data_IF_747601085623
#
_entry.id   IF_747601085623
#
_cell.length_a   1.000
_cell.length_b   1.000
_cell.length_c   1.000
_cell.angle_alpha   90.00
_cell.angle_beta   90.00
_cell.angle_gamma   90.00
#
_symmetry.space_group_name_H-M   'P 1'
#
loop_
_entity.id
_entity.type
_entity.pdbx_description
1 polymer ?
#
# COMPACT_ATOMS: atom_id res chain seq x y z
N UNK A 1 33.98 -11.01 -5.95
CA UNK A 1 33.49 -10.59 -6.95
C UNK A 1 32.90 -8.60 -6.89
N UNK A 2 33.67 -7.78 -7.32
CA UNK A 2 32.84 -5.98 -6.99
C UNK A 2 32.59 -6.07 -7.74
N UNK A 3 31.41 -5.04 -7.60
CA UNK A 3 30.34 -4.36 -8.83
C UNK A 3 29.87 -3.36 -8.86
N UNK A 4 30.23 -2.20 -9.26
CA UNK A 4 30.28 -0.54 -9.40
C UNK A 4 29.42 -0.34 -10.20
N UNK A 5 28.46 0.11 -9.62
CA UNK A 5 26.68 0.26 -10.57
C UNK A 5 26.47 1.90 -10.23
N UNK A 6 26.60 2.42 -11.69
CA UNK A 6 26.61 3.59 -11.64
C UNK A 6 25.46 4.05 -12.36
N UNK A 7 24.25 4.99 -11.84
CA UNK A 7 23.13 5.39 -12.76
C UNK A 7 22.53 6.47 -12.49
N UNK A 8 22.28 7.45 -12.90
CA UNK A 8 22.20 8.76 -12.58
C UNK A 8 23.51 9.48 -11.93
N UNK A 9 23.25 10.35 -10.67
CA UNK A 9 23.37 10.58 -9.89
C UNK A 9 24.13 9.54 -8.63
N UNK A 10 23.67 8.45 -8.86
CA UNK A 10 23.37 6.95 -7.94
C UNK A 10 24.92 6.73 -8.16
N UNK A 11 25.42 5.65 -6.58
CA UNK A 11 26.62 4.73 -7.03
C UNK A 11 26.64 3.68 -6.25
N UNK A 12 26.41 2.69 -6.41
CA UNK A 12 25.97 1.17 -5.85
C UNK A 12 27.60 0.62 -5.90
N UNK A 13 27.95 0.27 -4.66
CA UNK A 13 29.11 -0.70 -5.20
C UNK A 13 28.87 -2.18 -4.13
N UNK A 14 28.80 -3.36 -4.46
CA UNK A 14 28.46 -4.70 -4.25
C UNK A 14 29.13 -5.64 -4.71
N UNK A 15 30.13 -6.71 -3.49
CA UNK A 15 30.72 -7.23 -3.15
C UNK A 15 29.85 -8.77 -2.86
N UNK A 16 30.89 -9.26 -3.52
CA UNK A 16 30.09 -11.14 -4.09
C UNK A 16 31.14 -11.72 -3.66
N UNK A 17 31.09 -12.89 -3.09
CA UNK A 17 31.87 -14.31 -2.54
C UNK A 17 30.85 -15.43 -2.22
N UNK A 18 31.43 -16.81 -2.35
CA UNK A 18 30.99 -18.20 -2.32
C UNK A 18 30.09 -17.78 -0.38
N UNK A 19 30.54 -16.79 0.41
CA UNK A 19 30.46 -16.99 2.00
C UNK A 19 28.92 -15.76 1.70
N UNK A 20 28.74 -15.20 1.07
CA UNK A 20 27.62 -13.95 0.71
C UNK A 20 27.58 -12.75 -0.56
N UNK A 21 26.53 -11.87 0.07
CA UNK A 21 26.30 -10.68 -0.91
C UNK A 21 26.35 -9.41 0.43
N UNK A 22 27.27 -8.24 -0.41
CA UNK A 22 27.23 -6.99 0.83
C UNK A 22 27.32 -6.05 -0.19
N UNK A 23 26.71 -4.85 0.00
CA UNK A 23 26.80 -3.34 -0.63
C UNK A 23 28.21 -2.78 0.62
N UNK A 24 28.50 -2.59 0.05
CA UNK A 24 30.52 -1.93 0.44
C UNK A 24 29.90 -0.52 0.07
N UNK A 25 29.76 0.06 -0.44
CA UNK A 25 29.32 1.49 -0.54
C UNK A 25 27.72 1.82 -1.26
N UNK A 26 27.24 3.20 -0.83
CA UNK A 26 26.04 3.56 -1.52
C UNK A 26 26.39 5.34 -1.53
N UNK A 27 26.63 6.05 -2.67
CA UNK A 27 27.07 7.21 -3.15
C UNK A 27 26.08 7.92 -3.88
N UNK A 28 26.15 8.97 -3.55
CA UNK A 28 25.92 10.17 -4.84
C UNK A 28 27.36 10.76 -5.44
N UNK A 29 27.47 10.01 -6.89
CA UNK A 29 28.72 10.00 -7.87
C UNK A 29 29.21 11.29 -8.18
N UNK A 30 28.03 12.44 -8.18
CA UNK A 30 28.38 13.89 -8.09
C UNK A 30 29.05 14.67 -6.75
N UNK A 31 28.82 14.04 -6.07
CA UNK A 31 29.22 15.03 -4.58
C UNK A 31 30.12 14.11 -3.87
N UNK A 32 30.48 12.41 -4.10
CA UNK A 32 31.06 11.83 -3.35
C UNK A 32 30.85 11.18 -2.15
N UNK A 33 29.56 11.84 -1.37
CA UNK A 33 28.66 11.95 -0.60
C UNK A 33 28.51 9.95 -0.28
N UNK A 34 29.18 9.42 0.72
CA UNK A 34 28.93 8.36 1.39
C UNK A 34 27.50 8.65 1.96
N UNK A 35 26.48 6.85 1.69
CA UNK A 35 25.49 7.40 2.58
C UNK A 35 25.14 5.65 3.99
N UNK A 36 25.95 4.89 3.61
CA UNK A 36 26.10 3.99 4.11
C UNK A 36 27.32 4.14 5.54
N UNK A 37 27.38 3.86 6.56
CA UNK A 37 28.03 4.10 7.51
C UNK A 37 28.48 3.12 8.82
N UNK A 38 29.70 2.34 8.55
CA UNK A 38 30.37 1.18 9.70
C UNK A 38 29.91 1.61 10.74
N UNK A 39 29.64 -0.08 12.00
CA UNK A 39 29.43 0.32 12.82
C UNK A 39 30.62 1.13 13.93
N UNK A 40 30.42 1.89 15.10
CA UNK A 40 31.62 2.12 15.83
C UNK A 40 32.65 1.05 16.61
N UNK A 41 31.84 -0.11 16.62
CA UNK A 41 32.23 -1.51 16.96
C UNK A 41 32.27 -2.42 15.85
N UNK A 42 33.44 -3.41 15.85
CA UNK A 42 33.76 -4.36 14.76
C UNK A 42 32.94 -5.55 14.63
N UNK A 43 32.10 -6.05 16.04
CA UNK A 43 31.41 -6.98 16.10
C UNK A 43 29.73 -6.90 15.30
N UNK A 44 29.49 -5.73 15.08
CA UNK A 44 27.86 -5.38 14.89
C UNK A 44 28.01 -5.01 13.47
N UNK A 45 28.22 -6.62 12.39
CA UNK A 45 29.16 -6.95 11.28
C UNK A 45 27.71 -7.24 9.99
N UNK A 46 26.97 -6.26 10.21
CA UNK A 46 25.63 -6.39 9.30
C UNK A 46 25.88 -4.86 8.26
N UNK A 47 26.39 -4.41 8.30
CA UNK A 47 26.44 -2.90 7.83
C UNK A 47 26.51 -3.54 6.42
N UNK A 48 25.62 -3.09 5.21
CA UNK A 48 26.06 -3.02 3.43
C UNK A 48 24.55 -4.46 3.39
N UNK A 49 24.19 -4.85 4.52
CA UNK A 49 23.47 -6.22 4.24
C UNK A 49 21.97 -5.39 3.39
N UNK A 50 22.11 -5.78 1.59
CA UNK A 50 21.18 -5.51 0.74
C UNK A 50 19.92 -6.08 0.72
N UNK A 51 19.81 -6.87 1.56
CA UNK A 51 18.22 -7.82 1.86
C UNK A 51 18.25 -8.40 2.78
N UNK A 52 16.94 -8.57 3.67
CA UNK A 52 16.57 -9.77 4.34
C UNK A 52 15.63 -10.18 4.39
N UNK A 53 15.45 -11.40 4.88
CA UNK A 53 13.84 -12.11 5.03
C UNK A 53 13.77 -12.56 6.22
N UNK A 54 12.54 -12.09 6.50
CA UNK A 54 11.64 -12.40 7.93
C UNK A 54 10.55 -13.29 7.51
N UNK A 55 10.50 -14.95 7.85
CA UNK A 55 9.57 -15.76 7.97
C UNK A 55 8.86 -15.71 9.04
N UNK A 56 7.34 -15.48 8.95
CA UNK A 56 6.29 -14.68 9.99
C UNK A 56 5.35 -16.07 10.42
N UNK A 57 5.69 -17.47 10.07
CA UNK A 57 5.34 -18.24 10.92
C UNK A 57 5.74 -19.41 9.85
N UNK A 58 5.56 -20.94 11.21
CA UNK A 58 5.76 -22.24 10.70
C UNK A 58 7.09 -22.36 10.90
N UNK A 59 7.71 -23.45 10.96
CA UNK A 59 8.86 -24.12 11.40
C UNK A 59 10.33 -23.40 11.26
N UNK A 60 9.99 -22.73 9.84
CA UNK A 60 11.17 -21.84 9.83
C UNK A 60 10.78 -20.74 9.73
N UNK A 61 10.28 -20.19 11.21
CA UNK A 61 10.27 -18.79 11.81
C UNK A 61 11.40 -18.27 11.99
N UNK A 62 11.90 -16.78 11.80
CA UNK A 62 13.28 -16.39 11.85
C UNK A 62 13.53 -15.21 10.92
N UNK A 63 14.88 -14.36 10.69
CA UNK A 63 15.02 -13.31 10.05
C UNK A 63 16.67 -13.85 9.44
N UNK A 64 16.70 -13.80 8.01
CA UNK A 64 17.77 -14.46 7.42
C UNK A 64 18.07 -13.00 6.68
N UNK A 65 19.51 -12.98 7.11
CA UNK A 65 20.65 -11.84 6.24
C UNK A 65 20.97 -12.39 5.18
N UNK A 66 21.21 -11.24 4.31
CA UNK A 66 21.72 -11.77 3.11
C UNK A 66 23.06 -12.30 3.09
N UNK A 67 23.98 -11.33 3.74
CA UNK A 67 25.74 -11.96 4.26
C UNK A 67 25.68 -12.73 5.21
N UNK A 68 24.86 -13.60 5.79
CA UNK A 68 25.21 -14.90 6.06
C UNK A 68 24.30 -15.96 5.82
N UNK A 69 23.31 -15.96 5.96
CA UNK A 69 22.20 -16.97 5.53
C UNK A 69 22.42 -17.50 3.92
N UNK A 70 22.78 -16.61 2.99
CA UNK A 70 22.59 -16.68 1.82
C UNK A 70 24.14 -17.27 1.22
N UNK A 71 24.10 -17.59 -0.12
CA UNK A 71 25.34 -18.37 -0.61
C UNK A 71 25.02 -17.58 -2.28
N UNK A 72 26.28 -17.23 -2.49
CA UNK A 72 26.40 -16.83 -3.90
C UNK A 72 26.57 -17.95 -4.85
N UNK A 73 25.79 -18.23 -5.61
CA UNK A 73 26.07 -19.54 -6.85
C UNK A 73 26.64 -18.97 -8.05
N UNK A 74 26.03 -17.81 -8.28
CA UNK A 74 26.55 -17.12 -9.67
C UNK A 74 26.36 -15.89 -9.54
N UNK A 75 27.21 -15.14 -9.21
CA UNK A 75 27.20 -13.60 -9.75
C UNK A 75 28.60 -13.05 -11.28
N UNK A 76 27.71 -12.29 -12.19
CA UNK A 76 27.55 -11.83 -13.36
C UNK A 76 27.63 -10.62 -13.43
N UNK A 77 28.40 -9.63 -14.34
CA UNK A 77 27.94 -8.25 -14.85
C UNK A 77 27.15 -8.49 -15.68
N UNK A 78 25.93 -7.25 -15.75
CA UNK A 78 24.86 -7.62 -16.96
C UNK A 78 25.50 -6.62 -18.12
N UNK A 79 25.10 -6.62 -19.38
CA UNK A 79 24.99 -5.74 -20.40
C UNK A 79 24.89 -4.37 -19.91
N UNK A 80 24.66 -3.85 -18.79
CA UNK A 80 24.47 -2.18 -19.02
C UNK A 80 25.36 -2.15 -17.99
N UNK A 81 25.99 -2.93 -17.19
CA UNK A 81 27.11 -2.63 -16.10
C UNK A 81 26.04 -3.00 -14.69
N UNK A 82 24.88 -3.63 -14.82
CA UNK A 82 24.77 -3.91 -13.60
C UNK A 82 25.58 -5.80 -12.85
N UNK A 83 24.61 -5.87 -12.04
CA UNK A 83 24.29 -6.99 -11.22
C UNK A 83 23.53 -7.88 -11.56
N UNK A 84 23.87 -9.37 -11.91
CA UNK A 84 22.70 -10.16 -11.84
C UNK A 84 23.92 -11.32 -11.02
N UNK A 85 22.76 -12.05 -9.55
CA UNK A 85 23.08 -12.65 -9.13
C UNK A 85 22.25 -14.02 -8.59
N UNK A 86 22.62 -15.30 -8.87
CA UNK A 86 21.40 -16.27 -8.43
C UNK A 86 22.47 -16.78 -7.03
N UNK A 87 21.29 -16.68 -6.10
CA UNK A 87 21.10 -16.83 -4.49
C UNK A 87 20.68 -18.27 -3.94
N UNK A 88 21.41 -19.24 -3.27
CA UNK A 88 20.36 -19.70 -1.97
C UNK A 88 20.77 -19.58 -0.69
N UNK A 89 19.41 -20.01 0.07
CA UNK A 89 19.61 -19.59 1.64
C UNK A 89 20.28 -20.82 1.87
N UNK A 90 20.77 -20.92 2.84
CA UNK A 90 21.80 -22.01 3.84
C UNK A 90 20.58 -22.77 4.57
N UNK A 91 19.58 -21.81 4.75
CA UNK A 91 19.00 -22.72 6.20
C UNK A 91 17.51 -22.45 5.78
N UNK A 92 16.84 -22.13 4.65
CA UNK A 92 15.28 -21.88 4.12
C UNK A 92 15.52 -22.69 2.69
N UNK A 93 14.45 -23.30 2.09
CA UNK A 93 14.26 -23.86 1.14
C UNK A 93 13.46 -22.84 -0.11
N UNK A 94 14.88 -21.85 -0.30
CA UNK A 94 14.73 -20.50 -0.91
C UNK A 94 15.79 -20.25 -2.22
N UNK A 95 15.44 -20.16 -3.42
CA UNK A 95 16.29 -19.50 -4.05
C UNK A 95 15.98 -18.00 -4.67
N UNK A 96 17.02 -17.33 -4.21
CA UNK A 96 16.51 -16.34 -5.58
C UNK A 96 17.66 -15.94 -6.58
N UNK A 97 16.93 -14.57 -7.69
CA UNK A 97 17.75 -13.88 -8.82
C UNK A 97 17.46 -12.95 -8.47
N UNK A 98 18.52 -12.14 -8.04
CA UNK A 98 18.82 -10.37 -7.76
C UNK A 98 19.92 -9.83 -9.01
N UNK A 99 18.62 -8.87 -9.83
CA UNK A 99 19.15 -7.83 -10.44
C UNK A 99 19.22 -6.69 -9.85
N UNK A 100 20.22 -5.75 -10.32
CA UNK A 100 20.63 -4.67 -10.17
C UNK A 100 21.11 -3.82 -11.08
N UNK A 101 20.10 -2.92 -11.71
CA UNK A 101 20.74 -2.55 -12.69
C UNK A 101 20.63 -1.26 -12.86
N UNK A 102 21.66 -0.29 -13.57
CA UNK A 102 21.75 1.06 -14.06
C UNK A 102 21.21 1.50 -14.76
N UNK A 103 20.06 2.70 -14.47
CA UNK A 103 19.27 3.96 -15.04
C UNK A 103 19.65 5.03 -15.41
N UNK A 104 19.10 5.95 -16.26
CA UNK A 104 19.46 6.91 -16.55
C UNK A 104 19.44 7.89 -15.48
N UNK A 105 18.23 7.67 -14.58
CA UNK A 105 17.64 8.10 -13.48
C UNK A 105 18.29 7.52 -11.84
N UNK A 106 18.77 6.36 -11.61
CA UNK A 106 19.34 5.67 -10.62
C UNK A 106 19.13 4.45 -11.15
N UNK A 107 19.34 3.53 -9.91
CA UNK A 107 19.32 1.88 -9.79
C UNK A 107 18.16 1.24 -9.89
N UNK A 108 17.49 0.68 -10.34
CA UNK A 108 16.67 -0.69 -10.06
C UNK A 108 17.12 -2.08 -9.33
N UNK A 109 16.49 -1.92 -8.98
CA UNK A 109 16.63 -3.40 -7.67
C UNK A 109 14.99 -4.19 -8.58
N UNK A 110 15.40 -5.80 -9.03
CA UNK A 110 14.00 -6.63 -8.89
C UNK A 110 14.75 -8.13 -8.66
N UNK A 111 14.25 -8.38 -7.92
CA UNK A 111 14.43 -9.78 -7.37
C UNK A 111 13.21 -11.27 -7.40
N UNK A 112 13.73 -12.09 -7.73
CA UNK A 112 12.55 -13.34 -7.87
C UNK A 112 12.74 -14.12 -7.00
N UNK A 113 11.93 -14.46 -5.96
CA UNK A 113 12.13 -15.90 -5.02
C UNK A 113 11.39 -17.02 -5.46
N UNK A 114 11.68 -18.22 -4.95
CA UNK A 114 11.31 -19.36 -5.43
C UNK A 114 11.45 -20.04 -3.70
N UNK A 115 9.82 -20.55 -3.92
CA UNK A 115 9.70 -21.56 -2.48
C UNK A 115 10.13 -23.18 -3.37
N UNK A 116 11.07 -23.68 -2.79
CA UNK A 116 11.81 -24.76 -3.65
C UNK A 116 11.40 -25.94 -2.20
N UNK A 117 11.04 -25.83 -1.06
CA UNK A 117 10.27 -26.69 0.14
C UNK A 117 8.95 -27.26 -0.36
N UNK A 118 8.60 -28.07 0.78
CA UNK A 118 7.43 -29.02 0.58
C UNK A 118 6.04 -28.04 1.29
N UNK A 119 6.51 -26.68 2.03
CA UNK A 119 5.40 -26.52 2.67
C UNK A 119 5.41 -24.75 2.20
N UNK A 120 3.94 -23.93 2.53
CA UNK A 120 4.04 -22.61 2.17
C UNK A 120 5.07 -21.75 3.02
N UNK A 121 5.28 -21.00 2.58
CA UNK A 121 6.01 -19.93 3.28
C UNK A 121 5.66 -18.50 3.32
N UNK A 122 5.44 -17.99 4.41
CA UNK A 122 4.85 -16.72 4.75
C UNK A 122 6.17 -15.36 5.08
N UNK A 123 5.74 -14.52 4.25
CA UNK A 123 7.62 -14.06 4.53
C UNK A 123 7.92 -12.48 4.44
N UNK A 124 7.89 -11.75 4.83
CA UNK A 124 8.62 -9.92 5.18
C UNK A 124 9.85 -10.52 4.15
N UNK A 125 9.74 -9.11 3.06
CA UNK A 125 11.34 -9.53 2.50
C UNK A 125 11.72 -7.75 2.60
N UNK A 126 12.87 -7.31 3.09
CA UNK A 126 13.35 -5.80 2.92
C UNK A 126 14.13 -5.84 1.76
N UNK A 127 13.95 -5.28 0.93
CA UNK A 127 14.37 -4.92 -0.40
C UNK A 127 14.35 -3.60 -1.45
N UNK A 128 15.17 -2.74 -1.38
CA UNK A 128 17.21 -2.86 -0.95
C UNK A 128 16.43 -2.65 0.57
N UNK A 129 17.80 -3.13 1.46
CA UNK A 129 17.45 -3.02 2.59
C UNK A 129 19.31 -1.73 2.82
N UNK A 130 19.06 -0.50 3.34
CA UNK A 130 20.05 0.49 3.56
C UNK A 130 20.24 0.53 4.79
N UNK A 131 21.16 -0.57 5.40
CA UNK A 131 21.59 -0.65 6.86
C UNK A 131 22.32 0.43 7.82
N UNK A 132 22.42 1.09 8.31
CA UNK A 132 23.18 2.29 8.55
C UNK A 132 23.13 3.30 7.64
N UNK A 133 22.10 3.91 7.12
CA UNK A 133 21.96 5.06 6.20
C UNK A 133 21.72 6.23 6.54
N UNK A 134 22.62 7.10 6.42
CA UNK A 134 22.79 8.43 7.13
C UNK A 134 23.22 9.08 5.78
N UNK A 135 22.45 10.70 5.48
CA UNK A 135 22.89 11.15 4.71
C UNK A 135 23.75 12.26 5.30
N UNK A 136 23.66 13.49 6.56
CA UNK A 136 24.75 14.22 6.99
C UNK A 136 24.82 13.72 8.56
N UNK A 137 23.75 13.59 9.17
CA UNK A 137 23.47 12.95 11.20
C UNK A 137 22.10 12.42 11.41
N UNK A 138 22.13 11.60 12.09
CA UNK A 138 20.31 11.09 12.33
C UNK A 138 19.62 11.98 12.68
N UNK A 139 20.46 13.12 13.41
CA UNK A 139 19.58 14.30 14.06
C UNK A 139 19.01 15.11 13.33
N UNK A 140 19.71 15.58 12.21
CA UNK A 140 19.32 16.77 11.33
C UNK A 140 18.75 15.79 10.12
N UNK A 141 18.97 14.82 9.43
CA UNK A 141 18.60 13.86 8.81
C UNK A 141 16.99 13.80 8.56
N UNK A 142 15.76 13.71 7.24
CA UNK A 142 14.50 13.96 7.33
C UNK A 142 13.83 12.61 6.49
N UNK A 143 13.32 12.18 6.64
CA UNK A 143 12.44 11.27 6.15
C UNK A 143 11.37 11.52 5.42
N UNK A 144 10.71 11.58 4.26
CA UNK A 144 9.89 12.41 3.55
C UNK A 144 8.72 10.74 2.80
N UNK A 145 7.48 10.67 3.24
CA UNK A 145 7.00 9.98 3.28
C UNK A 145 5.25 10.18 2.31
N UNK A 146 4.79 9.48 1.70
CA UNK A 146 3.21 10.13 0.67
C UNK A 146 2.19 9.32 1.73
N UNK A 147 1.96 9.81 2.67
CA UNK A 147 1.01 9.70 3.52
C UNK A 147 -0.08 10.88 3.75
N UNK A 148 -0.93 10.68 3.11
CA UNK A 148 -2.21 12.05 3.07
C UNK A 148 -1.54 12.99 2.05
N UNK A 149 -1.04 13.89 2.96
CA UNK A 149 -0.70 15.23 1.88
C UNK A 149 0.55 15.19 1.88
N UNK A 150 1.79 14.16 2.19
CA UNK A 150 3.01 14.47 2.35
C UNK A 150 3.58 14.28 4.24
N UNK A 151 4.00 13.46 4.49
CA UNK A 151 4.35 13.39 5.83
C UNK A 151 6.09 13.66 5.88
N UNK A 152 6.80 14.06 7.27
CA UNK A 152 7.92 14.36 7.00
C UNK A 152 8.54 14.43 8.37
N UNK A 153 9.28 13.27 8.96
CA UNK A 153 10.15 12.69 10.01
C UNK A 153 11.14 13.03 10.20
N UNK A 154 11.60 13.45 11.19
CA UNK A 154 13.25 12.72 11.39
C UNK A 154 13.93 11.50 11.25
N UNK A 155 14.88 11.14 10.85
CA UNK A 155 15.45 9.75 10.15
C UNK A 155 15.68 9.09 11.36
N UNK A 156 16.17 9.73 12.15
CA UNK A 156 16.00 8.78 13.93
C UNK A 156 14.38 8.19 14.22
N UNK A 157 13.51 8.87 14.08
CA UNK A 157 12.25 8.32 14.13
C UNK A 157 11.95 6.87 13.65
N UNK A 158 10.78 5.55 14.33
CA UNK A 158 10.64 5.13 13.65
C UNK A 158 9.34 4.57 13.41
N UNK A 159 9.21 4.35 11.74
CA UNK A 159 8.16 4.64 11.14
C UNK A 159 8.02 3.01 10.01
N UNK A 160 6.43 2.57 10.05
CA UNK A 160 6.27 1.45 8.65
C UNK A 160 5.21 1.89 8.28
N UNK A 161 4.76 2.00 7.23
CA UNK A 161 3.40 2.39 6.00
C UNK A 161 3.08 1.46 5.46
N UNK A 162 2.33 0.82 5.69
CA UNK A 162 2.00 0.10 4.39
C UNK A 162 1.14 0.73 3.37
N UNK A 163 1.00 0.70 1.82
CA UNK A 163 0.74 1.43 0.94
C UNK A 163 -0.30 0.93 0.19
N UNK A 164 -1.39 1.03 -0.32
CA UNK A 164 -1.76 0.64 -1.05
C UNK A 164 -1.88 1.22 -2.61
N UNK A 165 -0.82 0.40 -3.06
CA UNK A 165 0.11 0.45 -4.32
C UNK A 165 0.06 1.53 -4.77
N UNK A 166 0.02 2.07 -6.03
CA UNK A 166 -0.46 2.86 -7.20
C UNK A 166 -1.79 4.26 -7.18
N UNK A 167 -2.66 3.75 -5.78
CA UNK A 167 -3.16 5.07 -5.49
C UNK A 167 -2.93 6.12 -4.39
N UNK A 168 -1.50 5.32 -4.15
CA UNK A 168 -0.41 6.50 -3.63
C UNK A 168 0.99 6.57 -4.12
N UNK A 169 1.46 7.27 -4.04
CA UNK A 169 2.66 7.73 -4.95
C UNK A 169 4.09 6.90 -3.76
N UNK A 170 4.37 5.79 -4.12
CA UNK A 170 4.84 4.54 -3.30
C UNK A 170 6.46 5.16 -3.37
N UNK A 171 6.90 5.91 -2.72
CA UNK A 171 8.44 6.78 -2.41
C UNK A 171 8.75 6.70 -1.01
N UNK A 172 10.24 6.74 -0.91
CA UNK A 172 10.59 6.82 0.31
C UNK A 172 11.54 8.15 -0.48
N UNK A 173 11.86 9.35 0.25
CA UNK A 173 13.01 10.14 0.20
C UNK A 173 14.01 10.43 1.71
N UNK A 174 15.20 10.08 1.96
CA UNK A 174 15.80 10.51 3.05
C UNK A 174 16.69 11.59 2.78
N UNK A 175 16.52 13.19 3.09
CA UNK A 175 17.48 14.07 2.70
C UNK A 175 18.19 14.89 3.96
N UNK A 176 19.44 15.36 3.66
CA UNK A 176 20.23 15.90 4.90
C UNK A 176 20.87 16.83 4.16
N UNK A 177 21.52 18.25 4.57
CA UNK A 177 22.59 19.06 3.95
C UNK A 177 22.31 19.12 2.07
N UNK A 178 20.76 19.44 1.89
CA UNK A 178 20.46 19.95 0.47
C UNK A 178 20.94 18.89 -0.44
N UNK A 179 21.10 17.79 -0.05
CA UNK A 179 21.13 16.44 -0.75
C UNK A 179 20.56 15.12 -0.22
N UNK A 180 20.31 13.99 -0.94
CA UNK A 180 20.00 12.84 -0.86
C UNK A 180 19.72 11.82 -1.26
N UNK A 181 18.76 10.56 -1.22
CA UNK A 181 18.56 9.56 -1.72
C UNK A 181 16.56 9.42 -2.32
N UNK A 182 16.27 8.72 -2.37
CA UNK A 182 15.17 8.66 -3.33
C UNK A 182 14.77 6.96 -3.16
N UNK A 183 13.89 6.17 -2.70
CA UNK A 183 13.10 4.99 -3.22
C UNK A 183 11.91 4.75 -3.98
N UNK A 184 11.73 4.59 -4.81
CA UNK A 184 10.07 4.44 -5.63
C UNK A 184 10.15 3.15 -6.01
N UNK A 185 8.84 3.03 -5.52
CA UNK A 185 8.27 1.31 -5.52
C UNK A 185 7.67 1.82 -7.36
N UNK A 186 8.16 0.93 -8.39
CA UNK A 186 7.80 0.95 -9.78
C UNK A 186 7.02 -0.10 -10.03
N UNK A 187 6.75 -1.55 -9.18
CA UNK A 187 6.02 -2.99 -9.20
C UNK A 187 4.76 -2.25 -10.03
N UNK A 188 4.33 -2.72 -11.26
CA UNK A 188 2.79 -2.23 -11.63
C UNK A 188 2.23 -4.07 -11.27
N UNK A 189 2.13 -4.83 -10.24
CA UNK A 189 1.49 -5.72 -10.69
C UNK A 189 0.00 -5.90 -10.16
N UNK A 190 -0.17 -5.07 -8.93
CA UNK A 190 -1.52 -4.19 -8.85
C UNK A 190 -2.23 -3.96 -9.92
N UNK A 191 -1.30 -3.48 -11.13
CA UNK A 191 -2.35 -2.55 -12.35
C UNK A 191 -2.41 -3.66 -13.86
N UNK A 192 -2.35 -5.28 -13.03
CA UNK A 192 -2.68 -6.38 -13.99
C UNK A 192 -3.68 -6.40 -13.97
N UNK A 193 -4.61 -7.15 -15.18
CA UNK A 193 -5.92 -7.77 -15.57
C UNK A 193 -6.02 -8.97 -15.04
N UNK A 194 -7.21 -9.41 -14.84
CA UNK A 194 -7.55 -10.86 -14.80
C UNK A 194 -6.74 -11.83 -15.17
N UNK A 195 -6.66 -11.53 -16.57
CA UNK A 195 -6.15 -12.72 -17.69
C UNK A 195 -4.82 -12.67 -17.35
N UNK A 196 -4.02 -11.82 -17.21
CA UNK A 196 -2.58 -11.52 -16.62
C UNK A 196 -2.06 -12.23 -15.16
N UNK A 197 -2.93 -12.47 -14.27
CA UNK A 197 -2.95 -12.71 -13.00
C UNK A 197 -3.35 -14.43 -13.31
N UNK A 198 -4.25 -14.91 -13.93
CA UNK A 198 -4.37 -16.34 -14.20
C UNK A 198 -2.77 -16.52 -15.00
N UNK A 199 -2.58 -16.09 -15.66
CA UNK A 199 -1.32 -16.04 -16.45
C UNK A 199 0.10 -16.50 -15.87
N UNK A 200 0.30 -15.60 -14.96
CA UNK A 200 1.07 -15.75 -14.09
C UNK A 200 1.01 -16.82 -13.05
N UNK A 201 -0.28 -17.14 -12.09
CA UNK A 201 -0.79 -18.07 -11.29
C UNK A 201 -0.48 -19.39 -11.60
N UNK A 202 -0.56 -19.45 -13.49
CA UNK A 202 -0.44 -20.57 -14.10
C UNK A 202 0.94 -21.06 -13.96
N UNK A 203 1.61 -20.06 -14.71
CA UNK A 203 2.95 -20.77 -14.44
C UNK A 203 3.63 -20.22 -13.18
N UNK A 204 3.17 -20.36 -12.09
CA UNK A 204 3.64 -20.84 -10.75
C UNK A 204 4.11 -19.36 -9.94
N UNK A 205 4.05 -18.43 -10.68
CA UNK A 205 4.35 -17.17 -10.04
C UNK A 205 3.20 -16.37 -9.24
N UNK A 206 2.88 -15.96 -8.19
CA UNK A 206 2.43 -15.43 -6.81
C UNK A 206 2.51 -13.63 -7.55
N UNK A 207 2.04 -13.00 -8.16
CA UNK A 207 2.42 -11.47 -8.19
C UNK A 207 2.18 -10.77 -6.74
N UNK A 208 1.19 -10.93 -5.98
CA UNK A 208 0.47 -10.87 -5.40
C UNK A 208 1.22 -10.36 -3.77
N UNK A 209 1.56 -9.28 -3.20
CA UNK A 209 2.56 -8.81 -2.32
C UNK A 209 1.85 -7.28 -1.58
N UNK A 210 2.04 -7.69 -0.34
CA UNK A 210 1.62 -6.08 0.57
C UNK A 210 2.77 -5.45 0.51
N UNK A 211 3.08 -4.45 0.20
CA UNK A 211 4.16 -3.49 0.63
C UNK A 211 4.15 -2.47 0.97
N UNK A 212 5.56 -1.98 2.08
CA UNK A 212 5.48 -1.03 3.03
C UNK A 212 7.17 -0.33 3.08
N UNK A 213 7.35 0.77 3.42
CA UNK A 213 8.31 1.33 3.73
C UNK A 213 8.89 1.39 4.70
N UNK A 214 9.51 1.11 5.67
CA UNK A 214 10.07 1.65 6.83
C UNK A 214 11.45 2.10 6.75
N UNK A 215 11.78 3.17 8.09
CA UNK A 215 12.73 3.66 8.69
C UNK A 215 12.43 3.45 10.00
N UNK A 216 13.73 2.59 10.52
CA UNK A 216 13.80 1.81 11.95
C UNK A 216 15.28 2.43 12.13
N UNK A 217 15.62 2.07 13.73
CA UNK A 217 17.13 1.57 13.76
C UNK A 217 16.97 -0.04 14.80
N UNK A 218 15.82 -0.50 14.64
CA UNK A 218 15.35 -1.75 15.25
C UNK A 218 14.79 -2.72 14.48
N UNK A 219 15.61 -3.91 14.12
CA UNK A 219 14.61 -4.95 13.37
C UNK A 219 14.66 -6.45 14.15
N UNK A 220 13.14 -6.82 14.16
CA UNK A 220 13.04 -8.28 15.00
C UNK A 220 13.90 -9.15 14.02
N UNK A 221 14.46 -9.87 15.46
CA UNK A 221 15.03 -10.61 15.09
C UNK A 221 14.79 -12.22 15.95
N UNK A 222 14.10 -13.35 15.55
CA UNK A 222 14.74 -14.44 16.20
C UNK A 222 13.78 -14.39 18.03
N UNK A 223 13.35 -13.75 18.27
CA UNK A 223 12.97 -13.47 19.69
C UNK A 223 12.92 -12.19 20.31
N UNK A 224 13.00 -11.67 20.11
CA UNK A 224 13.89 -10.06 20.57
C UNK A 224 13.77 -9.11 19.27
N UNK A 225 14.03 -7.49 19.67
CA UNK A 225 14.30 -6.56 18.99
C UNK A 225 16.10 -6.49 19.10
N UNK A 226 16.80 -6.75 17.79
CA UNK A 226 18.15 -5.71 18.16
C UNK A 226 18.43 -4.52 17.21
N UNK A 227 19.00 -3.67 18.03
CA UNK A 227 19.36 -2.27 16.94
C UNK A 227 20.76 -2.65 16.48
N UNK A 228 20.46 -2.19 14.99
CA UNK A 228 21.46 -2.45 14.24
C UNK A 228 22.22 -1.32 13.52
N UNK A 229 21.78 -0.05 13.83
CA UNK A 229 21.42 1.65 13.46
C UNK A 229 20.04 1.39 12.64
N UNK A 230 20.17 2.81 12.36
CA UNK A 230 19.09 3.17 11.51
C UNK A 230 19.39 2.87 10.37
N UNK A 231 18.10 2.37 9.58
CA UNK A 231 18.22 1.41 8.03
C UNK A 231 17.11 2.03 7.38
N UNK A 232 16.68 2.01 6.30
CA UNK A 232 15.52 1.96 5.20
C UNK A 232 15.44 0.80 4.56
N UNK A 233 14.33 0.93 4.35
CA UNK A 233 13.90 -0.77 3.61
C UNK A 233 12.46 -0.29 2.39
N UNK A 234 12.08 -0.74 1.63
CA UNK A 234 11.03 -1.00 1.02
C UNK A 234 10.60 -2.60 1.22
N UNK A 235 9.82 -3.20 1.96
CA UNK A 235 8.93 -4.47 2.57
C UNK A 235 7.97 -4.88 1.70
N UNK A 236 8.26 -6.16 1.13
CA UNK A 236 7.50 -7.02 0.81
C UNK A 236 7.16 -7.94 1.52
N UNK A 237 5.64 -8.01 1.78
CA UNK A 237 5.00 -9.77 2.54
C UNK A 237 4.49 -10.05 1.60
N UNK A 238 5.19 -11.44 1.51
CA UNK A 238 4.42 -12.88 -0.10
C UNK A 238 3.93 -14.28 1.11
N UNK A 239 3.28 -14.80 0.08
CA UNK A 239 2.83 -16.28 0.99
C UNK A 239 3.44 -16.93 -0.69
N UNK A 240 4.19 -17.44 -0.47
CA UNK A 240 4.65 -18.58 -1.21
C UNK A 240 4.45 -20.39 -1.09
N UNK A 241 3.13 -20.80 -1.94
CA UNK A 241 3.20 -22.61 -1.97
C UNK A 241 4.80 -22.85 -2.04
N UNK A 242 4.69 -24.21 -2.01
CA UNK A 242 5.73 -24.84 -2.42
C UNK A 242 5.61 -25.02 -3.85
N UNK A 243 6.68 -24.74 -4.96
CA UNK A 243 6.76 -24.51 -6.23
C UNK A 243 6.54 -23.03 -7.11
N UNK A 244 5.81 -22.48 -6.03
CA UNK A 244 5.69 -21.42 -6.34
C UNK A 244 6.64 -20.01 -6.40
N UNK A 245 7.06 -18.88 -7.13
CA UNK A 245 7.75 -17.91 -6.56
C UNK A 245 7.54 -16.60 -7.32
N UNK A 246 8.14 -15.37 -6.68
CA UNK A 246 7.15 -14.54 -7.02
C UNK A 246 8.14 -13.39 -7.05
N UNK A 247 8.39 -11.99 -8.19
CA UNK A 247 8.85 -11.31 -8.29
C UNK A 247 8.85 -9.61 -7.79
N UNK A 248 9.35 -9.18 -6.64
CA UNK A 248 9.89 -7.55 -6.58
C UNK A 248 10.26 -6.82 -7.03
N UNK A 249 9.80 -5.91 -6.73
CA UNK A 249 10.28 -4.61 -7.93
C UNK A 249 9.66 -4.46 -9.27
N UNK A 250 10.11 -3.62 -9.79
CA UNK A 250 11.16 -2.88 -10.22
C UNK A 250 10.89 -1.73 -9.14
N UNK A 251 12.11 -1.53 -7.82
CA UNK A 251 12.14 -0.59 -7.42
C UNK A 251 13.43 0.42 -7.73
N UNK A 252 13.31 1.61 -7.97
CA UNK A 252 14.25 2.62 -8.69
C UNK A 252 14.91 3.09 -6.39
N UNK A 253 16.39 3.04 -6.60
CA UNK A 253 16.66 4.06 -6.14
C UNK A 253 17.49 5.35 -6.65
N UNK A 254 17.62 6.14 -6.66
CA UNK A 254 18.22 7.25 -6.76
C UNK A 254 19.09 8.62 -5.72
N UNK A 255 20.39 8.92 -5.87
CA UNK A 255 20.61 9.83 -5.35
C UNK A 255 20.70 10.87 -6.06
N UNK A 256 20.30 12.36 -5.36
CA UNK A 256 19.90 13.67 -5.54
C UNK A 256 21.12 14.75 -4.82
N UNK A 257 21.08 15.91 -5.65
CA UNK A 257 21.55 17.13 -4.90
C UNK A 257 20.49 18.35 -5.33
N UNK A 258 20.65 19.04 -4.36
CA UNK A 258 19.79 20.35 -3.85
C UNK A 258 18.42 19.51 -3.09
N UNK A 259 17.52 20.25 -3.17
CA UNK A 259 16.26 20.15 -2.32
C UNK A 259 15.41 18.87 -3.15
N UNK A 260 14.78 18.06 -2.21
CA UNK A 260 14.01 17.51 -2.10
C UNK A 260 12.70 17.63 -3.64
N UNK A 261 12.48 18.71 -3.48
CA UNK A 261 11.54 18.79 -4.63
C UNK A 261 12.19 18.59 -6.20
N UNK A 262 13.17 18.35 -6.26
CA UNK A 262 13.72 17.68 -7.43
C UNK A 262 13.49 15.99 -7.82
N UNK A 263 14.25 16.07 -6.11
CA UNK A 263 13.38 13.91 -6.36
C UNK A 263 11.90 13.95 -6.41
N UNK A 264 11.25 14.93 -5.72
CA UNK A 264 9.75 14.91 -5.84
C UNK A 264 9.06 15.09 -7.47
N UNK A 265 10.23 15.75 -8.37
CA UNK A 265 9.51 16.24 -9.44
C UNK A 265 9.78 15.40 -10.70
N UNK A 266 11.05 14.63 -10.22
CA UNK A 266 11.39 13.03 -10.90
C UNK A 266 10.01 12.23 -10.72
N UNK A 267 9.65 11.66 -10.03
CA UNK A 267 8.87 11.25 -8.73
C UNK A 267 7.75 11.11 -9.67
N UNK A 268 7.17 12.42 -9.86
CA UNK A 268 6.04 13.33 -10.05
C UNK A 268 5.68 12.85 -12.08
N UNK A 269 6.99 13.48 -12.80
CA UNK A 269 6.93 12.76 -14.16
C UNK A 269 6.88 11.48 -14.39
N UNK A 270 7.53 10.46 -13.77
CA UNK A 270 7.77 8.99 -13.66
C UNK A 270 6.84 8.54 -13.43
N UNK A 271 5.77 8.86 -12.80
CA UNK A 271 4.34 7.96 -12.37
C UNK A 271 3.01 9.27 -13.36
N UNK A 272 3.57 10.15 -14.08
CA UNK A 272 2.71 11.25 -14.59
C UNK A 272 1.73 10.09 -15.72
N UNK A 273 2.36 8.92 -16.13
CA UNK A 273 2.04 7.85 -17.27
C UNK A 273 0.79 6.81 -16.35
N UNK A 274 0.84 7.05 -15.08
CA UNK A 274 -0.05 5.82 -14.67
C UNK A 274 -1.65 6.05 -15.16
N UNK A 275 -2.31 5.03 -15.47
CA UNK A 275 -3.68 5.19 -15.36
C UNK A 275 -4.73 5.45 -14.30
N UNK A 276 -4.83 6.93 -14.53
CA UNK A 276 -6.36 7.12 -14.12
C UNK A 276 -7.52 7.14 -14.89
N UNK A 277 -8.57 6.67 -14.00
CA UNK A 277 -9.97 6.81 -14.88
C UNK A 277 -10.42 8.07 -15.39
N UNK A 278 -10.66 8.18 -16.39
CA UNK A 278 -11.59 9.65 -16.98
C UNK A 278 -12.50 9.69 -15.79
N UNK A 279 -12.22 11.12 -15.06
CA UNK A 279 -13.38 11.68 -14.33
C UNK A 279 -14.26 12.78 -15.30
N UNK A 280 -15.43 12.96 -15.06
CA UNK A 280 -16.47 13.71 -15.67
C UNK A 280 -15.64 15.05 -15.49
N UNK A 281 -15.84 15.95 -16.37
CA UNK A 281 -15.31 17.34 -16.40
C UNK A 281 -15.93 18.32 -15.41
N UNK A 282 -17.09 18.06 -15.23
CA UNK A 282 -17.29 18.95 -14.04
C UNK A 282 -16.42 18.29 -12.66
N UNK A 283 -16.07 17.30 -12.41
CA UNK A 283 -15.66 16.86 -11.33
C UNK A 283 -13.68 17.15 -11.39
N UNK A 284 -13.47 17.42 -12.86
CA UNK A 284 -12.05 17.56 -12.45
C UNK A 284 -11.81 19.70 -12.48
N UNK A 285 -12.91 19.61 -12.76
CA UNK A 285 -12.89 21.56 -12.19
C UNK A 285 -13.38 21.69 -10.51
N UNK A 286 -13.55 20.30 -9.68
CA UNK A 286 -13.79 20.20 -8.37
C UNK A 286 -12.68 20.52 -7.28
N UNK A 287 -12.44 21.75 -7.07
CA UNK A 287 -11.63 21.86 -5.84
C UNK A 287 -11.89 21.52 -4.34
N UNK A 288 -13.03 21.84 -4.37
CA UNK A 288 -13.69 21.71 -2.52
C UNK A 288 -14.97 20.34 -2.67
N UNK A 289 -15.02 19.26 -1.99
CA UNK A 289 -16.04 18.53 -1.65
C UNK A 289 -16.32 18.73 -0.42
N UNK A 290 -17.80 19.43 0.13
CA UNK A 290 -18.29 19.26 0.92
C UNK A 290 -18.60 18.01 1.81
N UNK A 291 -18.95 18.56 2.84
CA UNK A 291 -19.65 17.28 3.42
C UNK A 291 -20.88 17.72 4.37
N UNK A 292 -21.90 16.81 3.97
CA UNK A 292 -23.13 16.63 5.14
C UNK A 292 -23.58 16.11 5.68
N UNK A 293 -24.08 15.88 6.95
CA UNK A 293 -24.62 14.82 7.65
C UNK A 293 -26.22 14.69 7.82
N UNK A 294 -27.56 14.09 7.10
CA UNK A 294 -28.75 13.82 7.31
C UNK A 294 -29.50 14.81 8.84
N UNK A 295 -29.95 15.67 8.84
CA UNK A 295 -30.27 16.02 10.42
C UNK A 295 -31.72 16.00 10.49
N UNK A 296 -32.16 15.79 11.69
CA UNK A 296 -33.44 14.88 12.04
C UNK A 296 -34.16 15.97 11.99
N UNK A 297 -34.15 17.03 11.60
CA UNK A 297 -34.74 18.60 11.27
C UNK A 297 -35.51 18.62 9.91
N UNK A 298 -36.77 17.99 9.58
CA UNK A 298 -37.76 17.73 8.59
C UNK A 298 -37.11 16.98 7.67
N UNK A 299 -37.29 17.06 5.94
CA UNK A 299 -37.41 15.93 4.94
C UNK A 299 -36.27 16.18 4.64
N UNK A 300 -36.12 15.11 3.48
CA UNK A 300 -34.63 14.75 2.47
C UNK A 300 -34.42 16.95 2.11
N UNK A 301 -35.89 17.60 1.58
CA UNK A 301 -35.36 18.49 0.33
C UNK A 301 -35.35 19.54 1.44
N UNK A 302 -35.45 20.03 2.74
CA UNK A 302 -35.25 20.84 3.63
C UNK A 302 -33.96 20.69 4.02
N UNK A 303 -33.12 19.45 4.20
CA UNK A 303 -32.36 18.92 4.49
C UNK A 303 -30.99 19.16 3.26
N UNK A 304 -31.04 18.91 2.49
CA UNK A 304 -30.03 18.63 1.32
C UNK A 304 -29.60 20.39 0.84
N UNK A 305 -31.23 21.04 0.75
CA UNK A 305 -30.78 22.23 0.47
C UNK A 305 -30.62 22.92 1.25
N UNK A 306 -30.65 23.35 2.54
CA UNK A 306 -29.39 23.68 3.64
C UNK A 306 -28.09 23.31 3.34
N UNK A 307 -27.77 21.85 2.89
CA UNK A 307 -26.39 21.55 2.48
C UNK A 307 -25.86 22.18 2.04
N UNK A 308 -26.51 22.63 0.42
CA UNK A 308 -25.57 23.23 -0.53
C UNK A 308 -25.72 24.89 -0.12
N UNK A 309 -26.82 25.32 0.55
CA UNK A 309 -26.77 26.82 1.20
C UNK A 309 -25.45 26.70 2.21
N UNK A 310 -25.28 25.50 2.96
CA UNK A 310 -24.04 25.74 4.33
C UNK A 310 -22.44 25.41 3.05
N UNK A 311 -23.04 24.42 2.27
CA UNK A 311 -21.57 24.68 1.42
C UNK A 311 -21.10 25.37 0.21
N UNK A 312 -21.59 26.10 -0.19
CA UNK A 312 -22.10 27.70 -1.13
C UNK A 312 -21.16 28.56 -0.08
N UNK A 313 -21.75 28.49 1.40
CA UNK A 313 -20.35 29.51 2.25
C UNK A 313 -19.03 29.44 2.01
N UNK A 314 -18.64 27.78 1.53
CA UNK A 314 -17.22 27.41 1.16
C UNK A 314 -16.61 27.47 -0.15
N UNK A 315 -17.39 28.08 -0.94
CA UNK A 315 -17.42 27.94 -2.36
C UNK A 315 -17.07 26.65 -2.86
N UNK A 316 -18.19 25.97 -2.41
CA UNK A 316 -18.38 24.03 -3.20
C UNK A 316 -20.19 24.19 -3.78
N UNK A 317 -20.53 23.82 -4.56
CA UNK A 317 -21.85 23.35 -5.02
C UNK A 317 -21.69 21.86 -5.16
N UNK A 318 -20.58 20.79 -4.73
CA UNK A 318 -20.53 19.41 -4.42
C UNK A 318 -20.31 19.05 -2.93
N UNK A 319 -21.10 18.06 -2.64
CA UNK A 319 -20.86 17.73 -1.49
C UNK A 319 -21.40 16.08 -1.30
N UNK A 320 -20.80 15.55 -0.40
CA UNK A 320 -21.35 13.93 -0.16
C UNK A 320 -22.14 14.12 1.11
N UNK A 321 -23.08 13.49 0.82
CA UNK A 321 -24.25 13.04 1.93
C UNK A 321 -24.24 11.76 2.67
N UNK A 322 -24.24 11.60 4.17
CA UNK A 322 -24.23 10.42 4.71
C UNK A 322 -25.05 11.24 6.08
N UNK A 323 -25.45 9.35 6.23
CA UNK A 323 -26.29 9.12 7.52
C UNK A 323 -28.00 9.37 6.81
N UNK A 324 -28.51 9.38 5.79
CA UNK A 324 -29.63 9.47 5.08
C UNK A 324 -30.40 8.17 5.05
N UNK A 325 -29.37 6.94 4.96
CA UNK A 325 -30.52 6.07 5.29
C UNK A 325 -30.79 5.58 6.94
N UNK A 326 -31.65 4.50 7.00
CA UNK A 326 -32.45 4.32 7.89
C UNK A 326 -31.53 3.48 9.14
N UNK A 327 -31.52 3.57 10.61
CA UNK A 327 -31.14 3.02 11.62
C UNK A 327 -31.44 1.51 10.87
N UNK A 328 -30.75 0.61 12.27
CA UNK A 328 -30.95 -0.65 12.53
C UNK A 328 -32.38 -0.83 13.93
N UNK A 329 -33.26 -1.60 13.14
CA UNK A 329 -34.41 -2.35 13.59
C UNK A 329 -34.55 -3.31 15.01
N UNK A 330 -33.34 -3.89 15.20
CA UNK A 330 -33.06 -4.97 15.58
C UNK A 330 -32.57 -4.20 17.40
N UNK A 331 -31.84 -3.20 16.83
CA UNK A 331 -30.84 -2.62 18.10
C UNK A 331 -31.59 -1.55 18.62
N UNK A 332 -32.52 -0.31 17.51
CA UNK A 332 -32.56 0.68 18.01
C UNK A 332 -31.14 1.70 17.65
N UNK A 333 -30.27 1.49 16.82
CA UNK A 333 -29.19 2.50 16.22
C UNK A 333 -29.59 3.31 15.39
N UNK A 334 -28.80 4.50 15.87
CA UNK A 334 -29.51 5.00 14.77
C UNK A 334 -28.82 4.92 13.89
N UNK A 335 -29.30 5.85 12.42
CA UNK A 335 -28.57 5.59 11.12
C UNK A 335 -26.81 5.90 11.27
N UNK A 336 -26.14 6.64 11.39
CA UNK A 336 -25.04 7.05 11.52
C UNK A 336 -23.95 5.58 12.02
N UNK A 337 -24.48 4.60 12.88
CA UNK A 337 -24.28 3.43 12.91
C UNK A 337 -24.60 2.23 12.14
N UNK A 338 -25.65 2.01 11.32
CA UNK A 338 -26.21 0.90 10.81
C UNK A 338 -25.08 1.20 8.86
N UNK A 339 -24.08 1.37 9.41
CA UNK A 339 -23.77 0.76 7.77
C UNK A 339 -24.06 -0.32 7.11
N UNK A 340 -24.33 -0.07 5.48
CA UNK A 340 -25.00 -1.22 5.23
C UNK A 340 -26.41 -0.85 4.64
N UNK A 341 -26.87 -0.20 5.51
CA UNK A 341 -28.43 0.40 5.19
C UNK A 341 -28.83 1.29 4.09
N UNK A 342 -27.81 1.35 3.38
CA UNK A 342 -27.38 2.70 2.05
C UNK A 342 -28.74 2.44 1.37
N UNK A 343 -29.41 1.62 1.09
CA UNK A 343 -30.57 1.10 0.08
C UNK A 343 -31.91 0.90 0.75
N UNK A 344 -31.60 1.89 2.35
CA UNK A 344 -33.09 2.29 2.64
C UNK A 344 -33.29 3.56 3.21
N UNK A 345 -33.36 4.32 2.72
CA UNK A 345 -33.90 5.77 2.54
C UNK A 345 -34.58 6.24 4.04
N UNK A 346 -34.19 7.09 5.30
CA UNK A 346 -35.13 7.47 6.77
C UNK A 346 -36.20 7.84 6.09
N UNK A 347 -37.43 6.90 6.27
CA UNK A 347 -38.78 7.14 6.39
C UNK A 347 -39.11 8.34 6.76
N UNK A 348 -38.37 8.78 7.75
CA UNK A 348 -38.49 10.08 8.88
C UNK A 348 -38.64 11.25 8.27
N UNK A 349 -37.80 11.52 7.23
CA UNK A 349 -37.08 11.99 6.26
C UNK A 349 -37.99 12.36 5.07
N UNK A 350 -39.29 11.14 4.88
CA UNK A 350 -40.22 10.87 3.80
C UNK A 350 -39.77 9.83 2.62
N UNK A 351 -38.58 9.28 2.99
CA UNK A 351 -37.91 8.08 2.19
C UNK A 351 -37.44 8.34 1.17
N UNK A 352 -38.14 7.11 0.03
CA UNK A 352 -36.96 7.19 -1.21
C UNK A 352 -37.49 7.84 -2.46
N UNK A 353 -38.68 8.45 -2.86
CA UNK A 353 -39.49 9.48 -3.68
C UNK A 353 -38.82 10.87 -3.00
N UNK A 354 -38.74 10.99 -1.69
CA UNK A 354 -38.44 12.44 -1.35
C UNK A 354 -36.82 12.97 -1.05
N UNK A 355 -36.12 11.75 -0.84
CA UNK A 355 -35.03 11.52 -1.60
C UNK A 355 -34.30 12.20 -3.07
N UNK A 356 -35.23 11.22 -3.74
CA UNK A 356 -35.09 11.52 -5.32
C UNK A 356 -35.59 12.84 -5.79
N UNK A 357 -36.57 13.50 -4.66
CA UNK A 357 -36.95 14.55 -5.42
C UNK A 357 -35.61 15.84 -5.01
N UNK A 358 -35.36 15.49 -3.25
CA UNK A 358 -34.41 16.64 -2.85
C UNK A 358 -32.94 16.61 -3.75
N UNK A 359 -32.50 15.77 -4.23
CA UNK A 359 -31.30 15.41 -5.16
C UNK A 359 -31.93 15.90 -6.38
N UNK A 360 -33.07 16.04 -6.84
CA UNK A 360 -32.91 16.94 -8.08
C UNK A 360 -33.28 18.59 -7.87
N UNK A 361 -33.86 19.22 -6.50
CA UNK A 361 -33.98 20.15 -6.31
C UNK A 361 -32.49 20.63 -6.18
N UNK A 362 -31.30 20.02 -6.03
CA UNK A 362 -30.13 20.38 -5.55
C UNK A 362 -29.73 20.64 -6.69
N UNK A 363 -30.03 19.71 -7.65
CA UNK A 363 -29.69 19.58 -8.94
C UNK A 363 -30.43 21.07 -9.75
N UNK A 364 -31.29 21.18 -10.11
CA UNK A 364 -32.06 22.40 -10.51
C UNK A 364 -31.12 23.63 -9.88
N UNK A 365 -31.34 23.81 -8.63
CA UNK A 365 -30.02 24.74 -7.55
C UNK A 365 -28.20 24.68 -8.41
N UNK A 366 -28.32 24.51 -9.42
CA UNK A 366 -27.04 24.07 -9.93
C UNK A 366 -25.79 23.22 -8.93
N UNK A 367 -26.45 22.43 -7.89
CA UNK A 367 -25.80 21.72 -7.39
C UNK A 367 -25.63 20.22 -7.48
N UNK A 368 -24.40 19.65 -6.59
CA UNK A 368 -24.55 18.39 -7.18
C UNK A 368 -24.45 17.38 -5.67
N UNK A 369 -24.62 16.46 -5.59
CA UNK A 369 -24.46 15.04 -4.37
C UNK A 369 -23.85 13.89 -4.44
N UNK A 370 -22.71 13.51 -3.95
CA UNK A 370 -22.43 12.11 -3.75
C UNK A 370 -23.06 11.24 -2.73
N UNK A 371 -23.79 10.34 -2.70
CA UNK A 371 -24.39 9.26 -1.92
C UNK A 371 -23.06 8.86 -1.22
N UNK A 372 -22.82 9.04 0.50
CA UNK A 372 -22.01 8.13 1.07
C UNK A 372 -21.93 6.27 1.54
N UNK A 373 -21.38 5.94 0.87
CA UNK A 373 -21.04 4.24 1.35
C UNK A 373 -19.65 3.63 1.92
N UNK A 374 -20.14 2.95 3.23
CA UNK A 374 -18.87 2.34 3.15
C UNK A 374 -18.35 0.95 3.20
N UNK A 375 -17.13 0.76 2.62
CA UNK A 375 -16.90 -0.14 1.57
C UNK A 375 -16.39 -1.39 2.39
N UNK A 376 -15.55 -0.79 3.44
CA UNK A 376 -15.10 -1.97 4.63
C UNK A 376 -15.44 -2.31 5.82
N UNK A 377 -16.22 -1.52 6.42
CA UNK A 377 -16.89 -2.05 7.26
C UNK A 377 -18.38 -1.79 7.56
N UNK A 378 -19.01 -3.03 7.46
CA UNK A 378 -20.17 -3.14 7.52
C UNK A 378 -21.44 -3.82 9.25
N UNK A 379 -22.08 -2.71 9.70
CA UNK A 379 -22.63 -3.11 10.55
C UNK A 379 -23.52 -4.46 10.83
N UNK A 380 -23.16 -5.13 11.67
CA UNK A 380 -23.46 -7.27 12.26
C UNK A 380 -24.90 -7.21 12.14
N UNK A 381 -25.95 -6.40 12.70
CA UNK A 381 -26.76 -5.97 12.33
C UNK A 381 -27.62 -5.65 11.33
N UNK A 382 -26.92 -4.86 10.26
CA UNK A 382 -27.70 -4.53 8.87
C UNK A 382 -28.26 -5.17 8.02
N UNK A 383 -29.03 -4.35 7.23
CA UNK A 383 -30.24 -5.22 6.52
C UNK A 383 -29.90 -5.78 4.32
N UNK A 384 -28.32 -5.86 4.90
CA UNK A 384 -27.97 -6.65 3.82
C UNK A 384 -27.80 -7.87 4.15
N UNK A 385 -28.31 -8.07 5.03
CA UNK A 385 -28.66 -10.20 5.59
C UNK A 385 -26.97 -10.47 6.71
N UNK A 386 -27.97 -11.62 7.17
CA UNK A 386 -26.99 -12.17 7.69
C UNK A 386 -25.81 -13.26 7.45
N UNK A 387 -25.65 -13.49 6.26
CA UNK A 387 -24.52 -13.95 5.13
C UNK A 387 -23.29 -13.18 5.71
N UNK A 388 -23.39 -12.21 5.45
CA UNK A 388 -22.47 -10.90 5.16
C UNK A 388 -21.00 -11.34 5.81
N UNK A 389 -20.82 -11.97 6.82
CA UNK A 389 -19.63 -12.56 7.83
C UNK A 389 -19.26 -13.62 7.52
N UNK A 390 -19.34 -13.92 5.77
CA UNK A 390 -19.22 -15.04 5.17
C UNK A 390 -17.71 -13.63 3.79
N UNK A 391 -18.21 -12.88 4.10
CA UNK A 391 -17.47 -11.66 3.52
C UNK A 391 -16.48 -11.17 3.89
N UNK A 392 -16.44 -11.65 5.33
CA UNK A 392 -14.99 -10.78 6.24
C UNK A 392 -14.13 -11.04 6.51
N UNK A 393 -12.76 -10.31 6.29
CA UNK A 393 -11.48 -10.92 6.82
C UNK A 393 -11.44 -11.37 7.96
N UNK A 394 -10.74 -12.92 7.86
CA UNK A 394 -9.80 -13.44 8.65
C UNK A 394 -8.59 -13.41 8.92
N UNK A 395 -7.97 -13.24 10.44
CA UNK A 395 -6.74 -13.29 10.82
C UNK A 395 -6.40 -14.56 10.38
N UNK A 396 -5.21 -14.68 10.53
CA UNK A 396 -4.13 -16.00 10.21
C UNK A 396 -4.71 -17.27 11.54
N UNK A 397 -4.66 -16.82 12.51
CA UNK A 397 -5.80 -17.88 13.93
C UNK A 397 -6.85 -18.13 13.81
N UNK A 398 -7.52 -17.78 12.22
CA UNK A 398 -8.95 -18.06 12.08
C UNK A 398 -10.20 -17.17 12.99
N UNK A 399 -9.87 -16.49 13.84
CA UNK A 399 -10.57 -15.13 14.43
C UNK A 399 -10.82 -14.37 13.06
N UNK A 400 -11.98 -12.96 13.41
CA UNK A 400 -12.66 -12.72 12.50
C UNK A 400 -11.63 -10.85 12.45
N UNK A 401 -11.24 -10.13 11.62
CA UNK A 401 -10.99 -9.23 11.94
C UNK A 401 -12.21 -7.96 12.59
N UNK A 402 -11.64 -7.27 13.96
CA UNK A 402 -12.82 -6.22 14.57
C UNK A 402 -12.07 -5.40 14.97
N UNK A 403 -11.37 -4.39 14.07
CA UNK A 403 -10.85 -3.36 14.31
C UNK A 403 -12.16 -2.21 15.30
N UNK A 404 -13.18 -2.46 14.59
CA UNK A 404 -14.52 -1.72 14.93
C UNK A 404 -15.60 -2.64 15.79
N UNK A 405 -15.54 -2.63 17.37
CA UNK A 405 -16.79 -3.77 17.48
C UNK A 405 -17.79 -3.96 16.69
N UNK A 406 -18.32 -4.98 17.05
CA UNK A 406 -19.67 -4.83 16.37
C UNK A 406 -20.07 -4.63 14.62
N UNK A 407 -18.50 -4.54 14.06
CA UNK A 407 -18.51 -4.52 12.68
C UNK A 407 -17.99 -5.43 12.15
N UNK A 408 -18.51 -6.20 11.06
CA UNK A 408 -17.50 -7.10 10.01
C UNK A 408 -16.83 -5.96 9.08
N UNK A 409 -15.25 -6.53 8.98
CA UNK A 409 -14.46 -5.75 8.11
C UNK A 409 -14.65 -6.68 6.69
N UNK A 410 -15.02 -5.92 5.72
CA UNK A 410 -14.90 -7.02 4.69
C UNK A 410 -14.20 -7.47 3.69
N UNK A 411 -13.51 -7.98 3.14
CA UNK A 411 -12.60 -8.14 2.38
C UNK A 411 -12.87 -7.98 1.19
N UNK A 412 -11.40 -6.89 0.57
CA UNK A 412 -12.19 -6.28 -1.03
C UNK A 412 -11.86 -7.51 -2.28
N UNK A 413 -10.92 -8.22 -1.92
CA UNK A 413 -10.80 -9.21 -2.96
C UNK A 413 -12.18 -10.46 -2.88
N UNK A 414 -12.74 -10.35 -2.01
CA UNK A 414 -14.35 -10.94 -1.83
C UNK A 414 -15.34 -11.10 -2.74
N UNK A 415 -15.00 -11.89 -4.05
CA UNK A 415 -16.31 -11.71 -4.75
C UNK A 415 -17.42 -10.99 -4.27
N UNK A 416 -18.11 -11.54 -3.73
CA UNK A 416 -19.96 -11.85 -3.13
C UNK A 416 -19.49 -10.03 -2.57
N UNK A 417 -18.44 -10.19 -2.09
CA UNK A 417 -18.49 -8.17 -1.59
C UNK A 417 -18.41 -7.08 -2.61
N UNK A 418 -17.97 -7.53 -3.24
CA UNK A 418 -17.46 -6.89 -4.46
C UNK A 418 -18.59 -6.49 -5.58
N UNK A 419 -18.90 -7.49 -5.50
CA UNK A 419 -20.23 -7.62 -6.55
C UNK A 419 -21.77 -6.88 -5.68
N UNK A 420 -21.86 -6.99 -4.10
CA UNK A 420 -22.79 -5.97 -3.31
C UNK A 420 -22.44 -4.84 -3.25
N UNK A 421 -21.39 -4.47 -3.25
CA UNK A 421 -20.98 -2.88 -3.22
C UNK A 421 -20.87 -2.67 -4.38
N UNK A 422 -20.43 -2.96 -5.22
CA UNK A 422 -21.08 -2.41 -6.69
C UNK A 422 -22.54 -2.02 -7.23
N UNK A 423 -23.11 -3.13 -6.24
CA UNK A 423 -24.61 -3.39 -6.64
C UNK A 423 -25.33 -2.40 -5.87
N UNK A 424 -24.66 -1.55 -4.69
CA UNK A 424 -25.44 -0.77 -3.81
C UNK A 424 -24.90 0.63 -4.52
N UNK A 425 -23.96 1.06 -5.06
CA UNK A 425 -23.62 1.58 -5.71
C UNK A 425 -24.17 1.97 -7.13
N UNK A 426 -24.36 1.08 -7.88
CA UNK A 426 -25.38 1.27 -9.02
C UNK A 426 -26.92 1.51 -8.47
N UNK A 427 -27.49 0.83 -7.74
CA UNK A 427 -28.59 0.84 -7.28
C UNK A 427 -29.03 2.59 -6.98
N UNK A 428 -28.06 3.13 -5.87
CA UNK A 428 -27.94 4.81 -5.30
C UNK A 428 -28.00 5.79 -6.34
N UNK A 429 -27.42 5.33 -7.53
CA UNK A 429 -27.73 6.26 -9.15
C UNK A 429 -28.95 6.27 -9.41
N UNK A 430 -29.17 4.60 -9.84
CA UNK A 430 -30.30 4.48 -10.26
C UNK A 430 -31.57 5.02 -9.92
N UNK A 431 -31.74 4.86 -8.81
CA UNK A 431 -33.23 4.92 -7.74
C UNK A 431 -32.62 6.58 -7.49
N UNK A 432 -31.49 7.26 -7.22
CA UNK A 432 -32.01 8.41 -6.79
C UNK A 432 -31.27 9.58 -7.56
N UNK A 433 -30.81 9.37 -8.44
CA UNK A 433 -29.98 10.18 -9.86
C UNK A 433 -28.87 10.93 -8.78
N UNK A 434 -28.00 10.02 -8.13
CA UNK A 434 -26.99 11.23 -7.17
C UNK A 434 -25.91 11.09 -8.93
N UNK A 435 -25.19 12.01 -8.44
CA UNK A 435 -24.12 12.34 -9.06
C UNK A 435 -22.92 10.98 -8.99
N UNK A 436 -22.95 10.60 -8.24
CA UNK A 436 -21.55 9.74 -7.83
C UNK A 436 -21.73 9.17 -5.89
N UNK A 437 -20.82 8.49 -5.83
CA UNK A 437 -20.56 7.80 -4.80
C UNK A 437 -19.74 8.28 -4.54
N UNK A 438 -19.37 8.20 -2.56
CA UNK A 438 -18.04 8.67 -1.85
C UNK A 438 -18.10 7.31 -1.24
N UNK A 439 -17.01 6.60 -1.50
CA UNK A 439 -16.70 5.33 -0.77
C UNK A 439 -15.81 5.59 0.17
N UNK A 440 -16.27 5.38 1.54
CA UNK A 440 -15.23 5.44 2.68
C UNK A 440 -15.06 3.70 3.09
N UNK A 441 -14.13 3.31 3.70
CA UNK A 441 -13.08 3.81 3.95
C UNK A 441 -11.73 2.54 3.21
N UNK A 442 -12.39 2.36 2.05
CA UNK A 442 -11.39 1.27 1.63
C UNK A 442 -10.02 1.43 1.17
N UNK A 443 -9.88 2.91 0.79
CA UNK A 443 -8.69 3.60 0.84
C UNK A 443 -7.68 4.45 1.45
N UNK A 444 -8.81 4.70 2.79
CA UNK A 444 -8.56 5.67 3.58
C UNK A 444 -7.50 4.53 5.23
N UNK A 445 -7.72 3.12 5.28
CA UNK A 445 -6.99 2.50 5.93
C UNK A 445 -5.63 1.74 5.86
N UNK A 446 -5.21 1.13 6.71
CA UNK A 446 -4.18 0.13 6.83
C UNK A 446 -4.60 -1.16 5.66
N UNK A 447 -3.42 -1.18 5.31
CA UNK A 447 -3.51 -2.96 4.64
C UNK A 447 -4.25 -4.29 5.83
N UNK A 448 -5.19 -4.95 4.93
CA UNK A 448 -5.44 -6.33 6.00
C UNK A 448 -5.26 -7.61 5.06
N UNK A 449 -4.36 -8.35 5.66
CA UNK A 449 -4.04 -9.62 5.00
C UNK A 449 -5.50 -10.76 5.11
N UNK A 450 -5.98 -11.18 4.39
CA UNK A 450 -6.85 -11.94 4.69
C UNK A 450 -6.86 -13.54 4.16
N UNK A 451 -7.20 -14.27 5.96
CA UNK A 451 -7.06 -15.93 5.44
C UNK A 451 -8.20 -16.64 5.63
N UNK A 452 -9.42 -15.73 4.80
CA UNK A 452 -10.54 -16.91 5.00
C UNK A 452 -10.29 -18.09 3.95
N UNK A 453 -10.82 -18.74 4.18
CA UNK A 453 -10.81 -20.17 3.01
C UNK A 453 -11.43 -19.85 2.30
N UNK A 454 -12.72 -19.05 2.68
CA UNK A 454 -14.05 -19.05 1.69
C UNK A 454 -13.71 -18.47 0.85
N UNK A 455 -13.16 -17.18 0.39
CA UNK A 455 -12.52 -16.14 -0.29
C UNK A 455 -12.01 -17.03 -1.53
N UNK A 456 -11.48 -18.13 -1.47
CA UNK A 456 -10.42 -18.83 -2.71
C UNK A 456 -9.38 -17.96 -3.00
N UNK A 457 -9.04 -16.75 -2.70
CA UNK A 457 -8.19 -15.87 -3.00
C UNK A 457 -6.82 -16.69 -3.23
N UNK A 458 -6.11 -16.24 -4.22
CA UNK A 458 -4.47 -17.18 -4.26
C UNK A 458 -3.82 -17.18 -3.55
N UNK A 459 -3.57 -15.74 -2.66
CA UNK A 459 -3.01 -15.41 -1.81
C UNK A 459 -3.24 -13.83 -0.34
N UNK A 460 -3.04 -14.03 0.71
CA UNK A 460 -3.45 -13.69 1.91
C UNK A 460 -3.20 -12.11 1.15
N UNK A 461 -2.37 -11.76 0.60
CA UNK A 461 -1.85 -10.35 0.32
C UNK A 461 -2.58 -9.85 -0.70
N UNK A 462 -3.70 -10.46 -1.36
CA UNK A 462 -4.65 -9.87 -2.32
C UNK A 462 -5.26 -8.34 -2.20
N UNK A 463 -5.30 -7.87 -1.41
CA UNK A 463 -5.91 -6.88 -0.40
C UNK A 463 -6.05 -5.78 -1.82
N UNK A 464 -5.08 -4.80 -2.75
CA UNK A 464 -4.89 -3.78 -3.42
C UNK A 464 -5.41 -4.02 -4.65
N UNK A 465 -5.05 -5.40 -5.24
CA UNK A 465 -5.64 -6.09 -6.36
C UNK A 465 -7.38 -6.22 -6.25
N UNK A 466 -8.03 -6.49 -5.39
CA UNK A 466 -9.11 -6.59 -4.69
C UNK A 466 -9.99 -5.74 -4.43
N UNK A 467 -9.10 -4.21 -3.98
CA UNK A 467 -9.89 -2.93 -4.16
C UNK A 467 -10.13 -2.42 -5.85
N UNK A 468 -9.08 -2.39 -6.62
CA UNK A 468 -9.31 -2.33 -8.04
C UNK A 468 -9.89 -2.82 -8.78
N UNK A 469 -10.99 -4.26 -8.64
CA UNK A 469 -11.53 -5.37 -9.60
C UNK A 469 -12.91 -4.54 -8.68
#
# INVERSE_FOLDING_TARGET
>A
MDFVIIGGSTRIEIQTDSAGIRMISFQNAQTGTEYLHPPAQSWASYVGNPFAIKVLRGRFFGSYFAQRHFQVIEAISTPEGGLSARLTCKELPLRMELFVEPISVGIQWTATLWNEGDEPMEMEIYLPMFLRSVVDSIESDRVHLPLIAGLTIPAGERYRQSYIGQLAAPFLIQEGNNEGFYILDENRNDLLDESAVEERLRSGENPFSMRSFISSDRFAAGGGEACFGHFVSEIHSVYLRPGQRSTLGPILVGAFTGSRWRALNLISTRRSGLPFRDSPEWFRHTYLIGEHGASSKGNFTEDLMEGLRLNRTVFTDLFYYHSYWSGDDQTGYGSHVSRGNYLFPRSDMGGDEELKEAIQKVHESGGRVLLYVEGLIVWRYSRIGPDMKRWAIMNADGSYLEVYYNFWHMCPACSGWQEELARICAELIRRFDADGVFIDSTCATEYHPCYNPEHHHPSPYIWNWGIRK
#
